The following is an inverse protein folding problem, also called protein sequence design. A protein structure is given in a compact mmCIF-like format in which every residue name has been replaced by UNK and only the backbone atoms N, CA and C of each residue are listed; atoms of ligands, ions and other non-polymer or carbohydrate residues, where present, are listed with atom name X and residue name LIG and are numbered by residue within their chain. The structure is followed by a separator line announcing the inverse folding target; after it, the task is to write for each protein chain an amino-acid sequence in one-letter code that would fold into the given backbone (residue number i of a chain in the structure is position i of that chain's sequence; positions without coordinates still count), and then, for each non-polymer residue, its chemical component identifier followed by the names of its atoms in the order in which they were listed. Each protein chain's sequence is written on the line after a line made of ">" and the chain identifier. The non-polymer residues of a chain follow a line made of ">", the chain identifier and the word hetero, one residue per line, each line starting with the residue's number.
data_IF_701005477958
#
_entry.id   IF_701005477958
#
_cell.length_a   1.000
_cell.length_b   1.000
_cell.length_c   1.000
_cell.angle_alpha   90.00
_cell.angle_beta   90.00
_cell.angle_gamma   90.00
#
_symmetry.space_group_name_H-M   'P 1'
#
loop_
_entity.id
_entity.type
_entity.pdbx_description
1 polymer ?
#
# COMPACT_ATOMS: atom_id res chain seq x y z
N UNK A 1 6.72 0.62 5.43
CA UNK A 1 5.84 0.26 6.15
C UNK A 1 5.76 -0.76 5.44
N UNK A 2 5.01 -2.08 6.67
CA UNK A 2 4.56 -3.23 6.34
C UNK A 2 2.64 -3.59 6.14
N UNK A 3 2.26 -4.14 5.39
CA UNK A 3 1.25 -4.26 5.50
C UNK A 3 1.03 -5.56 5.61
N UNK A 4 0.10 -6.47 7.00
CA UNK A 4 -0.20 -8.12 6.94
C UNK A 4 -1.14 -7.91 6.79
N UNK A 5 -2.02 -8.83 5.76
CA UNK A 5 -3.32 -9.43 5.56
C UNK A 5 -3.65 -10.65 6.45
N UNK A 6 -4.17 -10.48 7.53
CA UNK A 6 -4.25 -11.47 7.93
C UNK A 6 -6.15 -12.38 8.05
N UNK A 7 -5.89 -13.13 7.61
CA UNK A 7 -7.18 -14.01 7.25
C UNK A 7 -7.85 -14.90 8.75
N UNK A 8 -8.50 -14.05 10.08
CA UNK A 8 -8.44 -15.12 10.88
C UNK A 8 -9.20 -16.55 11.20
N UNK A 9 -10.14 -16.63 9.63
CA UNK A 9 -10.61 -18.40 9.39
C UNK A 9 -10.33 -19.04 8.94
N UNK A 10 -8.80 -20.00 8.95
CA UNK A 10 -8.59 -21.45 8.71
C UNK A 10 -9.64 -22.18 9.99
N UNK A 11 -10.21 -21.49 10.75
CA UNK A 11 -11.27 -22.97 11.71
C UNK A 11 -12.74 -22.45 11.32
N UNK A 12 -12.93 -22.15 10.24
CA UNK A 12 -14.90 -23.07 9.82
C UNK A 12 -16.17 -22.00 10.57
N UNK A 13 -16.03 -21.17 10.41
CA UNK A 13 -17.39 -20.19 10.93
C UNK A 13 -17.54 -18.97 10.42
N UNK A 14 -19.19 -18.61 9.76
CA UNK A 14 -19.26 -17.74 8.98
C UNK A 14 -19.14 -16.19 9.62
N UNK A 15 -18.49 -15.43 9.12
CA UNK A 15 -17.91 -13.83 8.85
C UNK A 15 -17.10 -13.64 8.53
N UNK A 16 -16.64 -13.79 7.41
CA UNK A 16 -15.30 -12.90 7.26
C UNK A 16 -14.34 -12.04 7.39
N UNK A 17 -14.13 -11.32 7.78
CA UNK A 17 -13.36 -9.70 7.72
C UNK A 17 -11.80 -10.28 7.85
N UNK A 18 -11.62 -9.50 6.57
CA UNK A 18 -9.54 -9.58 6.38
C UNK A 18 -9.87 -8.57 7.36
N UNK A 19 -8.63 -8.55 7.93
CA UNK A 19 -7.69 -7.83 8.91
C UNK A 19 -6.35 -7.68 7.98
N UNK A 20 -6.57 -6.42 8.38
CA UNK A 20 -4.90 -5.56 7.54
C UNK A 20 -4.61 -4.95 8.82
N UNK A 21 -3.04 -5.84 9.49
CA UNK A 21 -2.22 -5.56 10.67
C UNK A 21 -1.00 -4.64 9.92
N UNK A 22 -1.31 -3.18 10.17
CA UNK A 22 -0.02 -1.84 9.50
C UNK A 22 0.99 -2.10 11.05
N UNK A 23 1.98 -2.10 9.88
CA UNK A 23 3.61 -2.10 11.19
C UNK A 23 4.30 -0.99 10.52
N UNK A 24 4.44 -0.37 11.04
CA UNK A 24 5.90 1.02 10.81
C UNK A 24 7.17 0.24 10.66
N UNK A 25 7.58 -0.28 9.86
CA UNK A 25 8.95 -0.40 10.24
C UNK A 25 10.24 0.35 9.78
N UNK A 26 9.61 1.89 9.54
CA UNK A 26 10.79 2.95 9.21
C UNK A 26 11.36 3.15 10.69
N UNK A 27 12.23 4.15 10.81
CA UNK A 27 13.27 4.67 11.84
C UNK A 27 12.20 5.70 12.22
N UNK A 28 11.07 6.12 11.39
CA UNK A 28 10.57 7.23 11.81
C UNK A 28 9.25 6.92 11.29
N UNK A 29 8.03 8.47 12.47
CA UNK A 29 6.96 8.03 12.33
C UNK A 29 6.74 8.38 11.03
N UNK A 30 5.41 7.74 10.65
CA UNK A 30 4.26 7.31 9.47
C UNK A 30 3.06 8.14 9.99
N UNK A 31 2.49 8.57 9.07
CA UNK A 31 0.92 8.71 9.34
C UNK A 31 0.38 7.49 8.10
N UNK A 32 -0.28 7.08 8.18
CA UNK A 32 -0.99 6.21 7.16
C UNK A 32 -2.40 6.89 6.85
N UNK A 33 -2.52 6.85 5.64
CA UNK A 33 -3.94 7.54 5.33
C UNK A 33 -4.20 5.96 4.47
N UNK A 34 -5.73 6.34 4.56
CA UNK A 34 -6.59 5.20 3.96
C UNK A 34 -7.52 6.25 2.96
N UNK A 35 -8.34 5.37 1.70
CA UNK A 35 -9.39 5.61 0.80
C UNK A 35 -9.86 4.61 0.65
N UNK A 36 -11.37 4.82 0.68
CA UNK A 36 -11.93 3.31 0.06
C UNK A 36 -12.82 3.77 -1.40
N UNK A 37 -12.46 2.85 -2.50
CA UNK A 37 -13.18 3.12 -3.50
C UNK A 37 -14.67 3.49 -4.09
N UNK A 38 -15.30 2.55 -2.83
CA UNK A 38 -16.78 2.65 -3.28
C UNK A 38 -17.80 3.36 -2.10
N UNK A 39 -17.15 4.35 -2.05
CA UNK A 39 -17.43 5.16 -0.60
C UNK A 39 -18.37 4.37 0.66
N UNK A 40 -17.60 3.48 1.23
CA UNK A 40 -17.53 2.63 2.24
C UNK A 40 -17.27 3.54 3.38
N UNK A 41 -17.20 2.74 4.74
CA UNK A 41 -15.99 3.70 5.72
C UNK A 41 -14.36 3.52 5.22
N UNK A 42 -13.78 4.76 5.48
CA UNK A 42 -12.18 4.36 5.40
C UNK A 42 -12.06 3.50 6.96
N UNK A 43 -10.76 3.05 6.60
CA UNK A 43 -10.27 1.80 7.66
C UNK A 43 -9.74 2.76 8.41
N UNK A 44 -9.93 2.82 9.81
CA UNK A 44 -8.91 3.04 10.87
C UNK A 44 -9.31 5.42 10.61
N UNK A 45 -10.18 5.23 10.54
CA UNK A 45 -10.76 6.63 10.65
C UNK A 45 -10.63 7.76 9.50
N UNK A 46 -9.74 7.46 8.54
CA UNK A 46 -8.96 8.09 7.37
C UNK A 46 -7.79 8.37 7.68
N UNK A 47 -6.77 7.91 8.70
CA UNK A 47 -5.49 8.05 9.03
C UNK A 47 -4.90 8.26 10.55
N UNK A 48 -4.13 8.32 11.32
CA UNK A 48 -3.55 8.00 12.40
C UNK A 48 -2.21 8.17 12.42
N UNK A 49 -1.25 8.73 13.39
CA UNK A 49 0.14 8.32 13.65
C UNK A 49 0.56 7.14 14.00
N UNK A 50 1.61 6.43 13.54
CA UNK A 50 2.04 5.12 14.03
C UNK A 50 4.01 5.31 13.54
N UNK A 51 3.86 5.43 15.11
CA UNK A 51 5.05 5.48 15.83
C UNK A 51 6.10 4.43 15.07
N UNK A 52 7.71 4.81 14.88
CA UNK A 52 8.87 3.57 14.76
C UNK A 52 8.35 1.91 15.53
N UNK A 53 8.40 1.07 14.75
CA UNK A 53 8.39 -0.17 15.13
C UNK A 53 6.70 -0.72 15.81
N UNK A 54 5.40 0.53 15.64
CA UNK A 54 4.46 0.23 16.22
C UNK A 54 3.72 -0.63 15.21
N UNK A 55 2.64 -0.87 15.59
CA UNK A 55 1.86 -1.81 14.59
C UNK A 55 -0.19 -1.35 15.35
N UNK A 56 -1.05 -1.81 14.03
CA UNK A 56 -2.89 -1.59 14.23
C UNK A 56 -2.89 -2.48 13.40
N UNK A 57 -4.19 -3.33 14.42
CA UNK A 57 -4.74 -3.46 13.23
C UNK A 57 -6.16 -3.25 12.80
N UNK A 58 -6.07 -3.13 11.59
CA UNK A 58 -7.72 -2.60 11.14
C UNK A 58 -8.62 -3.74 10.33
N UNK A 59 -9.55 -4.06 10.87
CA UNK A 59 -10.59 -4.93 10.32
C UNK A 59 -11.41 -4.20 8.83
N UNK A 60 -11.62 -5.06 7.87
CA UNK A 60 -11.72 -4.82 6.36
C UNK A 60 -13.34 -5.26 5.98
N UNK A 61 -14.78 -4.60 6.10
CA UNK A 61 -15.54 -5.58 5.08
C UNK A 61 -15.23 -6.55 4.48
N UNK A 62 -15.90 -7.74 4.22
CA UNK A 62 -16.36 -8.36 3.12
C UNK A 62 -16.70 -7.54 1.54
N UNK A 63 -15.38 -7.48 0.59
CA UNK A 63 -15.95 -6.76 -0.73
C UNK A 63 -15.48 -5.63 -0.46
N UNK A 64 -14.99 -5.05 0.85
CA UNK A 64 -13.79 -3.44 0.97
C UNK A 64 -12.37 -3.48 -0.54
N UNK A 65 -12.80 -2.17 -1.03
CA UNK A 65 -11.91 -1.96 -1.87
C UNK A 65 -11.69 -0.64 -1.75
N UNK A 66 -10.05 -0.32 -1.71
CA UNK A 66 -9.43 0.72 -1.42
C UNK A 66 -8.02 0.67 -0.74
N UNK A 67 -7.21 1.69 -0.55
CA UNK A 67 -5.93 1.83 -0.63
C UNK A 67 -5.56 2.62 0.36
N UNK A 68 -4.59 2.40 1.06
CA UNK A 68 -3.13 2.99 2.35
C UNK A 68 -2.43 3.67 1.53
N UNK A 69 -1.58 4.61 1.82
CA UNK A 69 -0.29 5.48 1.86
C UNK A 69 0.49 5.69 3.00
N UNK A 70 1.47 6.13 3.33
CA UNK A 70 2.30 6.71 4.19
C UNK A 70 2.35 8.23 4.35
N UNK A 71 2.37 8.80 4.67
CA UNK A 71 2.48 10.48 5.40
C UNK A 71 3.77 10.51 6.44
N UNK A 72 3.96 11.45 5.40
CA UNK A 72 5.73 11.56 6.17
C UNK A 72 5.58 13.29 6.88
N UNK A 73 6.57 13.52 8.08
CA UNK A 73 6.94 14.93 8.23
C UNK A 73 5.57 15.69 8.37
N UNK A 74 4.44 14.98 9.31
CA UNK A 74 3.55 15.79 9.37
C UNK A 74 3.36 16.52 10.63
N UNK A 75 2.49 17.92 10.21
CA UNK A 75 2.63 18.63 11.95
C UNK A 75 0.91 18.28 12.01
N UNK A 76 0.08 17.98 13.00
CA UNK A 76 -0.95 18.19 13.38
C UNK A 76 -1.42 19.20 14.83
N UNK A 77 -2.44 19.96 14.90
CA UNK A 77 -3.32 20.33 15.96
C UNK A 77 -3.97 19.19 16.95
N UNK A 78 -4.30 19.63 17.46
CA UNK A 78 -4.93 18.90 18.47
C UNK A 78 -6.53 18.43 17.98
N UNK A 79 -6.86 19.18 16.94
CA UNK A 79 -8.29 19.18 16.34
C UNK A 79 -7.75 18.09 14.94
N UNK A 80 -6.62 17.57 14.96
CA UNK A 80 -6.45 16.94 13.51
C UNK A 80 -6.02 17.63 12.10
N UNK A 81 -5.70 18.97 12.66
CA UNK A 81 -5.84 19.80 11.29
C UNK A 81 -4.20 20.66 11.26
N UNK A 82 -3.95 20.27 10.10
CA UNK A 82 -2.25 20.51 9.65
C UNK A 82 -1.80 19.83 8.53
N UNK A 83 -0.73 19.94 8.08
CA UNK A 83 0.01 19.44 6.99
C UNK A 83 1.06 18.20 6.79
N UNK A 84 1.29 17.39 6.02
CA UNK A 84 2.54 16.50 5.79
C UNK A 84 3.16 16.94 4.69
N UNK A 85 4.93 16.40 4.57
CA UNK A 85 5.67 16.96 3.99
C UNK A 85 5.57 16.14 2.81
N UNK A 86 4.94 14.72 3.12
CA UNK A 86 4.25 13.79 1.63
C UNK A 86 3.54 13.24 1.92
N UNK A 87 2.77 12.79 0.73
CA UNK A 87 1.47 12.53 1.05
C UNK A 87 -0.09 12.99 1.66
N UNK A 88 0.17 14.36 1.56
CA UNK A 88 -0.73 14.97 2.05
C UNK A 88 -2.27 14.79 1.84
N UNK A 89 -3.44 14.79 2.65
CA UNK A 89 -4.73 14.62 2.42
C UNK A 89 -5.79 16.01 3.25
N UNK A 90 -5.04 16.67 3.48
CA UNK A 90 -5.96 17.97 4.14
C UNK A 90 -5.89 17.76 5.33
N UNK A 91 -5.29 17.01 6.29
CA UNK A 91 -5.47 16.75 7.58
C UNK A 91 -4.96 15.30 8.10
N UNK A 92 -5.37 15.15 9.47
CA UNK A 92 -4.94 13.64 10.24
C UNK A 92 -5.97 12.79 9.62
N UNK A 93 -6.97 13.26 9.42
CA UNK A 93 -7.99 12.30 9.31
C UNK A 93 -8.09 12.74 7.30
N UNK A 94 -7.90 11.75 6.44
CA UNK A 94 -8.19 11.62 5.12
C UNK A 94 -9.28 11.67 4.65
N UNK A 95 -10.13 12.77 3.82
CA UNK A 95 -10.62 12.27 3.05
C UNK A 95 -11.38 12.14 1.39
N UNK A 96 -9.86 12.18 1.08
CA UNK A 96 -9.58 12.49 -0.24
C UNK A 96 -8.16 11.74 -0.35
N UNK A 97 -7.40 11.14 -1.52
CA UNK A 97 -6.34 10.39 -1.82
C UNK A 97 -5.25 11.61 -1.33
N UNK A 98 -4.13 10.84 -0.74
CA UNK A 98 -2.69 11.40 -0.69
C UNK A 98 -1.99 11.91 -2.14
N UNK A 99 -1.46 14.07 -2.09
CA UNK A 99 -1.45 14.49 -2.77
C UNK A 99 0.72 13.80 -3.20
N UNK A 100 0.40 13.12 -4.33
CA UNK A 100 1.84 12.69 -5.10
C UNK A 100 3.19 13.58 -5.45
N UNK A 101 4.35 12.99 -4.81
CA UNK A 101 4.16 11.44 -5.21
C UNK A 101 4.30 10.51 -3.77
N UNK A 102 3.09 9.39 -4.11
CA UNK A 102 2.73 8.51 -3.09
C UNK A 102 3.28 7.14 -3.26
N UNK A 103 3.62 6.22 -2.75
CA UNK A 103 3.53 4.59 -2.49
C UNK A 103 2.37 4.41 -2.43
N UNK A 104 1.49 3.65 -3.28
CA UNK A 104 -0.19 2.88 -2.59
C UNK A 104 0.40 1.68 -2.34
N UNK A 105 -0.66 1.17 -1.47
CA UNK A 105 -1.05 -0.22 -0.95
C UNK A 105 -2.24 -0.21 -1.71
N UNK A 106 -2.87 -1.22 -2.83
CA UNK A 106 -4.16 -1.34 -3.46
C UNK A 106 -4.49 -2.40 -2.89
N UNK A 107 -6.09 -2.55 -2.67
CA UNK A 107 -6.89 -3.96 -2.26
C UNK A 107 -8.13 -3.97 -2.90
N UNK A 108 -8.40 -5.17 -3.48
CA UNK A 108 -9.83 -5.44 -3.66
C UNK A 108 -10.32 -6.48 -3.01
N UNK A 109 -10.83 -6.62 -1.91
CA UNK A 109 -11.41 -7.87 -1.21
C UNK A 109 -12.87 -8.48 -1.76
N UNK A 110 -12.20 -9.92 -1.55
CA UNK A 110 -13.62 -10.89 -2.15
C UNK A 110 -14.86 -10.45 -1.07
N UNK A 111 -16.24 -10.59 -2.18
CA UNK A 111 -17.81 -10.03 -1.72
C UNK A 111 -18.44 -11.33 -1.72
N UNK A 112 -19.50 -11.71 -0.33
CA UNK A 112 -19.68 -12.40 -0.40
C UNK A 112 -20.98 -12.59 -1.73
N UNK A 113 -21.20 -14.04 -2.30
CA UNK A 113 -21.78 -13.77 -3.42
C UNK A 113 -20.86 -13.18 -5.24
N UNK A 114 -20.11 -12.46 -4.90
CA UNK A 114 -19.43 -12.36 -5.81
C UNK A 114 -18.10 -12.72 -6.23
N UNK A 115 -17.19 -11.09 -5.98
CA UNK A 115 -15.87 -11.79 -6.42
C UNK A 115 -15.06 -12.74 -5.52
N UNK A 116 -14.50 -13.54 -5.65
CA UNK A 116 -14.40 -15.04 -4.59
C UNK A 116 -12.43 -14.79 -4.21
N UNK A 117 -11.57 -13.69 -5.02
CA UNK A 117 -10.58 -13.96 -4.71
C UNK A 117 -9.92 -12.52 -3.97
N UNK A 118 -8.91 -11.94 -3.28
CA UNK A 118 -8.74 -10.94 -3.25
C UNK A 118 -7.74 -10.54 -4.15
N UNK A 119 -7.64 -9.29 -4.37
CA UNK A 119 -6.47 -8.75 -5.58
C UNK A 119 -5.61 -7.58 -4.26
N UNK A 120 -4.36 -7.38 -4.52
CA UNK A 120 -3.47 -6.34 -3.97
C UNK A 120 -2.28 -6.29 -4.84
N UNK A 121 -1.71 -5.06 -4.62
CA UNK A 121 -0.62 -4.20 -4.74
C UNK A 121 -0.19 -3.72 -4.33
N UNK A 122 1.48 -2.87 -4.98
CA UNK A 122 1.93 -2.08 -4.50
C UNK A 122 1.92 -1.19 -5.45
N UNK A 123 2.05 -0.06 -5.69
CA UNK A 123 1.88 0.41 -6.98
C UNK A 123 2.73 2.00 -6.73
N UNK A 124 3.54 2.14 -7.66
CA UNK A 124 4.24 3.58 -8.17
C UNK A 124 3.74 4.42 -9.37
N UNK A 125 2.56 3.85 -9.58
CA UNK A 125 2.09 5.13 -10.54
C UNK A 125 2.14 6.37 -10.22
N UNK A 126 1.47 6.88 -8.79
CA UNK A 126 1.36 8.10 -8.21
C UNK A 126 3.49 8.52 -7.35
N UNK A 127 3.99 7.92 -8.21
CA UNK A 127 5.50 7.99 -7.92
C UNK A 127 5.82 7.13 -5.91
N UNK A 128 6.69 8.02 -5.39
CA UNK A 128 7.34 7.25 -4.25
C UNK A 128 7.60 7.96 -3.34
N UNK A 129 7.24 7.39 -2.10
CA UNK A 129 8.01 8.16 -0.71
C UNK A 129 8.49 7.82 0.33
N UNK A 130 7.88 6.80 0.54
CA UNK A 130 8.21 5.59 1.75
C UNK A 130 8.06 4.01 1.39
N UNK A 131 9.25 3.76 1.46
CA UNK A 131 8.85 1.94 0.63
C UNK A 131 7.98 1.08 1.53
N UNK A 132 7.30 -0.08 1.04
CA UNK A 132 5.94 -0.25 1.10
C UNK A 132 6.07 -1.96 0.34
N UNK A 133 5.22 -2.77 1.55
CA UNK A 133 5.57 -3.91 1.37
C UNK A 133 3.60 -4.52 1.82
N UNK A 134 3.08 -5.79 1.32
CA UNK A 134 2.15 -6.31 1.38
C UNK A 134 2.56 -7.70 1.43
N UNK A 135 2.03 -8.34 2.63
CA UNK A 135 2.97 -9.58 3.03
C UNK A 135 0.74 -10.66 3.24
N UNK A 136 0.88 -11.28 2.69
CA UNK A 136 -0.79 -12.42 3.16
C UNK A 136 0.17 -13.16 4.20
N UNK A 137 -0.89 -12.93 5.67
CA UNK A 137 -0.88 -14.17 6.69
C UNK A 137 -0.80 -15.67 6.01
N UNK A 138 0.05 -16.50 6.74
CA UNK A 138 -0.05 -18.15 6.44
C UNK A 138 -1.14 -18.43 6.67
N UNK A 139 -2.24 -18.11 5.78
CA UNK A 139 -3.66 -18.97 5.37
C UNK A 139 -4.20 -18.83 4.08
N UNK A 140 -3.76 -17.87 3.29
CA UNK A 140 -4.56 -17.96 1.75
C UNK A 140 -4.03 -18.66 0.81
N UNK A 141 -4.47 -19.48 0.44
CA UNK A 141 -4.29 -20.58 -0.52
C UNK A 141 -3.83 -19.85 -1.74
N UNK A 142 -3.37 -20.64 -2.85
CA UNK A 142 -3.49 -19.71 -4.15
C UNK A 142 -1.91 -18.96 -3.87
N UNK A 143 -1.80 -18.29 -5.56
CA UNK A 143 -0.46 -17.51 -5.43
C UNK A 143 -0.17 -16.15 -4.56
N UNK A 144 -0.50 -16.25 -3.11
CA UNK A 144 -0.48 -15.04 -2.24
C UNK A 144 0.94 -14.88 -1.96
N UNK A 145 1.29 -14.07 -2.91
CA UNK A 145 2.97 -13.67 -2.70
C UNK A 145 3.32 -12.44 -1.95
N UNK A 146 4.44 -12.05 -1.54
CA UNK A 146 4.76 -10.48 -0.94
C UNK A 146 4.56 -9.75 -2.42
N UNK A 147 3.97 -8.55 -2.63
CA UNK A 147 4.02 -7.36 -3.22
C UNK A 147 4.74 -6.30 -2.43
N UNK A 148 5.66 -5.85 -3.23
CA UNK A 148 6.62 -4.14 -2.63
C UNK A 148 7.25 -3.61 -3.42
N UNK A 149 7.76 -2.30 -2.59
CA UNK A 149 8.80 -1.72 -3.23
C UNK A 149 9.22 -1.31 -1.93
N UNK A 150 10.24 -1.95 -1.32
CA UNK A 150 10.94 -1.17 0.21
C UNK A 150 12.47 -0.86 -0.04
N UNK A 151 13.26 -0.72 -1.11
CA UNK A 151 13.83 0.01 -1.58
C UNK A 151 14.01 1.03 -1.16
N UNK A 152 14.84 1.95 -1.02
CA UNK A 152 14.89 3.51 -0.59
C UNK A 152 15.05 3.53 -1.88
N UNK A 153 14.16 4.31 -2.98
CA UNK A 153 14.05 5.20 -4.00
C UNK A 153 14.42 6.75 -4.14
N UNK A 154 14.26 7.39 -2.83
CA UNK A 154 14.48 8.84 -2.54
C UNK A 154 16.30 9.16 -2.82
N UNK A 155 16.80 8.19 -2.52
CA UNK A 155 18.62 8.16 -2.57
C UNK A 155 18.99 8.32 -4.11
N UNK A 156 18.66 7.82 -4.44
CA UNK A 156 18.75 7.46 -6.02
C UNK A 156 17.66 8.15 -6.95
N UNK A 157 16.71 8.88 -6.73
CA UNK A 157 15.67 9.72 -7.67
C UNK A 157 16.46 10.64 -8.41
N UNK A 158 16.47 10.77 -9.25
CA UNK A 158 16.99 11.59 -10.52
C UNK A 158 16.45 12.97 -10.40
N UNK A 159 17.46 13.97 -10.34
CA UNK A 159 16.81 15.51 -9.97
C UNK A 159 15.93 16.07 -10.30
N UNK A 160 15.56 15.88 -11.54
CA UNK A 160 14.25 16.14 -12.64
C UNK A 160 12.56 16.13 -11.85
N UNK A 161 12.85 14.65 -11.51
CA UNK A 161 11.35 13.55 -10.41
C UNK A 161 11.65 13.80 -8.81
N UNK A 162 12.94 14.57 -8.21
CA UNK A 162 13.04 14.60 -7.16
C UNK A 162 12.08 15.45 -6.31
N UNK A 163 11.60 15.47 -5.22
CA UNK A 163 10.95 16.17 -4.54
C UNK A 163 12.38 16.79 -3.09
N UNK A 164 12.41 17.75 -3.08
CA UNK A 164 13.43 18.26 -1.77
C UNK A 164 12.95 18.71 -0.98
N UNK A 165 13.31 18.51 0.57
CA UNK A 165 12.80 19.16 1.58
C UNK A 165 13.89 19.35 2.62
N UNK A 166 14.29 20.54 2.60
CA UNK A 166 15.49 20.77 3.93
C UNK A 166 16.80 20.79 3.44
N UNK A 167 16.58 19.95 1.96
CA UNK A 167 17.65 19.71 1.49
C UNK A 167 18.04 18.42 1.75
N UNK A 168 17.24 17.42 1.84
CA UNK A 168 17.50 16.32 1.25
C UNK A 168 15.73 15.91 0.17
N UNK A 169 15.99 14.95 -0.62
CA UNK A 169 14.85 14.23 -1.24
C UNK A 169 14.07 13.12 -0.33
N UNK A 170 13.08 13.80 -0.24
CA UNK A 170 11.77 12.66 0.51
C UNK A 170 11.26 12.50 0.00
N UNK A 171 10.73 12.25 -1.67
CA UNK A 171 10.10 11.34 -2.23
C UNK A 171 10.48 11.96 -4.00
N UNK A 172 10.14 10.59 -5.02
CA UNK A 172 10.49 10.93 -5.72
C UNK A 172 9.09 10.66 -7.36
N UNK A 173 8.57 12.07 -8.19
CA UNK A 173 7.83 11.81 -9.05
C UNK A 173 7.79 10.71 -10.00
N UNK A 174 6.45 9.73 -10.15
CA UNK A 174 6.29 9.48 -11.36
C UNK A 174 6.87 10.43 -12.39
N UNK A 175 7.27 9.05 -13.39
CA UNK A 175 7.65 10.06 -14.87
C UNK A 175 6.47 9.67 -15.88
N UNK A 176 6.01 11.06 -16.29
CA UNK A 176 5.34 11.38 -16.93
C UNK A 176 5.88 11.48 -18.89
N UNK A 177 5.11 10.94 -19.36
CA UNK A 177 5.28 9.82 -21.04
C UNK A 177 6.95 10.97 -21.52
N UNK A 178 7.91 10.29 -22.09
CA UNK A 178 8.95 11.27 -23.05
C UNK A 178 10.15 9.90 -23.14
N UNK A 179 10.04 9.15 -22.12
CA UNK A 179 11.36 8.32 -21.87
C UNK A 179 10.88 6.92 -21.21
N UNK A 180 11.18 6.03 -21.80
CA UNK A 180 10.24 4.69 -21.34
C UNK A 180 10.92 4.17 -20.18
N UNK A 181 9.81 4.56 -19.17
CA UNK A 181 9.44 3.55 -18.06
C UNK A 181 7.97 3.96 -17.48
N UNK A 182 6.99 2.80 -17.94
CA UNK A 182 5.79 3.19 -17.14
C UNK A 182 6.02 2.86 -15.99
N UNK A 183 5.02 3.72 -15.61
CA UNK A 183 4.74 3.05 -13.90
C UNK A 183 4.24 1.98 -12.88
N UNK A 184 5.33 1.10 -12.52
CA UNK A 184 5.34 0.09 -11.87
C UNK A 184 3.97 -0.64 -11.01
N UNK A 185 3.47 -1.14 -11.81
CA UNK A 185 2.31 -1.96 -10.61
C UNK A 185 2.58 -3.50 -10.82
N UNK A 186 3.06 -3.58 -9.27
CA UNK A 186 2.92 -4.85 -8.71
C UNK A 186 1.91 -5.74 -8.46
N UNK A 187 1.20 -6.06 -9.66
CA UNK A 187 0.04 -7.02 -9.15
C UNK A 187 -0.13 -8.02 -9.04
N UNK A 188 -0.58 -8.85 -7.42
CA UNK A 188 -0.39 -10.12 -6.69
C UNK A 188 -2.12 -10.29 -7.38
N UNK A 189 -2.24 -11.48 -7.11
CA UNK A 189 -3.58 -12.53 -7.25
C UNK A 189 -3.54 -13.58 -5.62
N UNK A 190 -4.60 -13.47 -4.77
CA UNK A 190 -4.56 -14.96 -4.20
C UNK A 190 -5.65 -15.83 -4.43
N UNK A 191 -6.08 -17.13 -4.58
CA UNK A 191 -6.84 -18.22 -4.66
C UNK A 191 -7.52 -18.41 -3.57
N UNK A 192 -8.79 -18.76 -3.75
CA UNK A 192 -9.55 -19.31 -2.58
C UNK A 192 -10.02 -20.66 -2.65
N UNK A 193 -10.01 -21.82 -2.14
CA UNK A 193 -9.71 -23.00 -3.31
C UNK A 193 -11.08 -23.62 -4.06
N UNK A 194 -10.70 -24.06 -5.11
CA UNK A 194 -11.65 -24.40 -6.26
C UNK A 194 -10.60 -24.69 -7.81
N UNK A 195 -9.98 -25.11 -8.62
CA UNK A 195 -9.97 -25.31 -9.95
C UNK A 195 -8.84 -24.15 -10.50
N UNK A 196 -7.62 -25.10 -11.34
CA UNK A 196 -7.07 -25.26 -12.50
C UNK A 196 -6.28 -24.01 -13.01
N UNK A 197 -5.00 -23.76 -12.51
CA UNK A 197 -4.07 -23.22 -13.46
C UNK A 197 -4.19 -22.01 -14.53
N UNK A 198 -3.32 -21.05 -14.70
CA UNK A 198 -2.31 -20.64 -15.57
C UNK A 198 -0.85 -20.25 -14.96
N UNK A 199 -0.15 -20.57 -15.55
CA UNK A 199 1.31 -20.44 -15.49
C UNK A 199 1.44 -19.88 -17.00
N UNK A 200 2.02 -18.56 -17.16
CA UNK A 200 2.66 -18.09 -18.26
C UNK A 200 3.15 -16.31 -18.20
N UNK A 201 2.52 -15.86 -17.18
CA UNK A 201 3.24 -13.92 -17.33
C UNK A 201 4.20 -13.67 -16.58
N UNK A 202 4.73 -14.44 -16.01
CA UNK A 202 5.95 -13.75 -15.02
C UNK A 202 7.48 -13.93 -15.66
N UNK A 203 7.62 -14.90 -16.68
CA UNK A 203 8.79 -14.88 -17.01
C UNK A 203 9.36 -13.22 -17.68
N UNK A 204 8.58 -12.51 -18.13
CA UNK A 204 8.95 -11.00 -19.02
C UNK A 204 9.12 -9.74 -17.85
N UNK A 205 8.36 -9.94 -16.76
CA UNK A 205 8.78 -8.82 -16.02
C UNK A 205 9.59 -8.77 -14.73
N UNK A 206 10.24 -10.16 -14.55
CA UNK A 206 11.23 -10.14 -13.21
C UNK A 206 12.57 -10.33 -14.07
N UNK A 207 12.67 -10.76 -15.61
CA UNK A 207 14.41 -10.97 -16.05
C UNK A 207 14.76 -9.01 -16.02
N UNK A 208 14.12 -7.88 -15.97
CA UNK A 208 15.07 -6.81 -16.02
C UNK A 208 15.53 -6.36 -14.81
N UNK A 209 15.09 -6.87 -13.92
CA UNK A 209 15.93 -6.53 -13.01
C UNK A 209 17.48 -7.03 -12.56
N UNK A 210 18.02 -6.29 -12.53
CA UNK A 210 19.63 -6.48 -12.31
C UNK A 210 19.78 -7.13 -10.98
N UNK A 211 20.32 -8.48 -10.50
CA UNK A 211 20.47 -8.63 -9.84
C UNK A 211 22.25 -8.72 -9.60
N UNK A 212 22.44 -7.16 -9.03
CA UNK A 212 23.84 -7.08 -8.27
C UNK A 212 23.53 -6.80 -6.14
N UNK A 213 24.20 -6.70 -6.01
CA UNK A 213 25.03 -7.82 -5.88
C UNK A 213 24.98 -9.85 -5.62
#
# INVERSE_FOLDING_TARGET
>A
MLFIIDDPNFAGTTVSATVFTLQNSCTYTVWPGTLTGDGGPALGDGGFALAPGASTQLPAPPGWSGRFWGRTGCIFNDAGSGTCATGDCGGLRCSGGGVPPVTLAEFTLASAGGQNMDFYDVSLVDGYNVGMGVRPSVGGTGHCQYAGCVADLNGNCPPELSLTIGGAVVACKERVRGVQYTGVLLHRRSLHAGDVFADALLGDVQERVPHGL
#
